data_IF_481682709551
#
_entry.id   IF_481682709551
#
_cell.length_a   1.000
_cell.length_b   1.000
_cell.length_c   1.000
_cell.angle_alpha   90.00
_cell.angle_beta   90.00
_cell.angle_gamma   90.00
#
_symmetry.space_group_name_H-M   'P 1'
#
loop_
_entity.id
_entity.type
_entity.pdbx_description
1 polymer ?
#
# COMPACT_ATOMS: atom_id res chain seq x y z
N UNK A 1 -9.73 -18.56 -6.56
CA UNK A 1 -9.02 -18.02 -6.72
C UNK A 1 -8.55 -16.62 -7.41
N UNK A 2 -7.71 -16.20 -6.68
CA UNK A 2 -8.21 -14.43 -6.95
C UNK A 2 -6.63 -14.00 -8.10
N UNK A 3 -7.16 -13.85 -9.64
CA UNK A 3 -6.37 -13.50 -10.47
C UNK A 3 -5.56 -12.18 -10.28
N UNK A 4 -4.81 -12.29 -9.62
CA UNK A 4 -3.44 -10.87 -9.31
C UNK A 4 -4.12 -10.16 -8.19
N UNK A 5 -3.94 -11.53 -7.20
CA UNK A 5 -3.44 -11.19 -5.86
C UNK A 5 -2.06 -11.34 -5.01
N UNK A 6 -1.69 -10.53 -4.19
CA UNK A 6 -0.50 -11.16 -3.23
C UNK A 6 -1.05 -11.17 -1.74
N UNK A 7 -0.44 -12.39 -1.17
CA UNK A 7 -0.58 -12.80 0.34
C UNK A 7 0.68 -12.15 0.99
N UNK A 8 0.57 -11.78 2.12
CA UNK A 8 1.60 -11.27 2.57
C UNK A 8 1.37 -11.78 4.11
N UNK A 9 2.49 -12.82 4.45
CA UNK A 9 1.95 -13.42 6.23
C UNK A 9 3.11 -13.22 7.11
N UNK A 10 3.95 -12.16 6.88
CA UNK A 10 4.61 -11.46 7.43
C UNK A 10 4.45 -9.90 7.33
N UNK A 11 4.41 -9.21 8.92
CA UNK A 11 3.82 -7.58 8.84
C UNK A 11 5.18 -7.04 8.12
N UNK A 12 6.87 -7.77 7.51
CA UNK A 12 7.48 -6.81 7.34
C UNK A 12 7.17 -7.11 5.47
N UNK A 13 6.77 -7.85 4.63
CA UNK A 13 6.60 -8.00 3.85
C UNK A 13 5.73 -7.01 3.37
N UNK A 14 6.75 -6.80 1.90
CA UNK A 14 6.10 -5.67 0.84
C UNK A 14 6.76 -5.94 -0.75
N UNK A 15 5.86 -5.33 -1.43
CA UNK A 15 6.16 -5.60 -2.72
C UNK A 15 6.57 -3.66 -2.97
N UNK A 16 7.52 -3.56 -3.70
CA UNK A 16 8.43 -2.60 -4.31
C UNK A 16 7.62 -2.39 -5.51
N UNK A 17 7.01 -1.07 -5.77
CA UNK A 17 6.48 -0.62 -6.67
C UNK A 17 7.50 1.00 -7.29
N UNK A 18 7.45 1.08 -9.17
CA UNK A 18 8.20 2.10 -9.22
C UNK A 18 7.68 3.38 -8.70
N UNK A 19 8.07 4.35 -7.90
CA UNK A 19 7.41 5.60 -7.69
C UNK A 19 6.40 6.28 -7.84
N UNK A 20 5.25 6.30 -7.13
CA UNK A 20 3.90 6.96 -8.17
C UNK A 20 4.32 8.49 -7.95
N UNK A 21 4.14 8.84 -9.80
CA UNK A 21 4.26 10.57 -9.53
C UNK A 21 2.85 11.22 -10.15
N UNK A 22 2.11 11.18 -8.84
CA UNK A 22 0.95 11.86 -9.02
C UNK A 22 0.79 13.57 -8.78
N UNK A 23 1.76 14.43 -9.83
CA UNK A 23 2.03 15.91 -9.91
C UNK A 23 0.93 16.78 -9.57
N UNK A 24 -0.15 16.19 -10.07
CA UNK A 24 -1.48 17.38 -9.99
C UNK A 24 -3.03 16.26 -9.55
N UNK A 25 -3.02 15.36 -9.83
CA UNK A 25 -3.68 14.00 -9.08
C UNK A 25 -3.39 12.91 -9.23
N UNK A 26 -4.14 12.12 -8.13
CA UNK A 26 -3.68 10.58 -8.02
C UNK A 26 -4.89 9.51 -7.81
N UNK A 27 -5.24 8.77 -8.64
CA UNK A 27 -6.82 7.94 -8.40
C UNK A 27 -5.68 6.53 -7.84
N UNK A 28 -5.72 6.03 -6.49
CA UNK A 28 -5.65 4.45 -6.02
C UNK A 28 -6.29 3.70 -5.59
N UNK A 29 -6.79 2.33 -6.22
CA UNK A 29 -8.34 1.57 -5.58
C UNK A 29 -7.33 0.06 -5.36
N UNK A 30 -7.23 -0.26 -4.52
CA UNK A 30 -7.43 -1.71 -4.22
C UNK A 30 -8.66 -2.26 -2.90
N UNK A 31 -8.64 -3.91 -3.23
CA UNK A 31 -9.72 -4.47 -1.84
C UNK A 31 -8.31 -5.38 -1.29
N UNK A 32 -8.73 -5.52 0.31
CA UNK A 32 -7.59 -5.90 1.07
C UNK A 32 -8.69 -6.99 1.99
N UNK A 33 -8.07 -7.88 2.93
CA UNK A 33 -8.72 -8.66 3.61
C UNK A 33 -7.50 -9.41 4.49
N UNK A 34 -7.76 -8.74 5.45
CA UNK A 34 -6.89 -9.18 7.00
C UNK A 34 -7.81 -9.42 8.43
N UNK A 35 -6.74 -10.32 9.03
CA UNK A 35 -7.63 -10.31 10.81
C UNK A 35 -6.74 -9.47 11.66
N UNK A 36 -5.44 -8.60 10.82
CA UNK A 36 -4.63 -7.94 12.04
C UNK A 36 -5.45 -6.70 12.58
N UNK A 37 -5.35 -6.22 13.64
CA UNK A 37 -6.21 -4.83 14.17
C UNK A 37 -5.32 -3.50 13.65
N UNK A 38 -3.87 -4.01 13.16
CA UNK A 38 -2.82 -2.69 12.26
C UNK A 38 -2.17 -3.59 11.49
N UNK A 39 -1.57 -1.96 10.18
CA UNK A 39 -0.64 -2.38 9.53
C UNK A 39 -0.83 -0.92 8.12
N UNK A 40 0.25 -0.98 7.78
CA UNK A 40 0.54 -0.03 6.29
C UNK A 40 -0.01 -1.01 5.00
N UNK A 41 -1.08 -0.11 4.66
CA UNK A 41 -1.18 -1.13 3.33
C UNK A 41 -0.44 -0.18 1.70
N UNK A 42 -0.33 0.77 1.98
CA UNK A 42 0.60 1.56 1.00
C UNK A 42 1.38 2.90 1.67
N UNK A 43 2.61 2.55 1.04
CA UNK A 43 3.58 4.45 1.92
C UNK A 43 4.44 4.24 0.50
N UNK A 44 4.14 5.60 0.16
CA UNK A 44 5.30 6.35 -0.51
C UNK A 44 6.14 7.33 0.05
N UNK A 45 7.35 7.06 0.64
CA UNK A 45 8.38 8.30 1.53
C UNK A 45 8.67 9.51 0.26
N UNK A 46 8.35 10.73 -0.17
CA UNK A 46 8.84 11.66 -0.71
C UNK A 46 9.76 12.26 0.17
N UNK A 47 10.52 13.73 0.25
CA UNK A 47 11.67 13.95 0.75
C UNK A 47 10.92 15.23 1.57
N UNK A 48 10.23 15.67 0.86
CA UNK A 48 8.81 17.07 1.66
C UNK A 48 7.48 16.09 2.08
N UNK A 49 6.85 15.13 1.22
CA UNK A 49 5.68 14.98 1.73
C UNK A 49 5.55 13.32 1.16
N UNK A 50 4.11 12.70 2.30
CA UNK A 50 4.01 11.52 1.69
C UNK A 50 2.45 11.30 1.59
N UNK A 51 2.20 10.18 1.32
CA UNK A 51 1.53 9.57 0.95
C UNK A 51 1.35 7.98 1.90
N UNK A 52 0.44 8.19 2.87
CA UNK A 52 0.23 6.75 3.63
C UNK A 52 -1.25 6.41 4.22
N UNK A 53 -1.67 4.74 3.70
CA UNK A 53 -3.05 4.42 3.84
C UNK A 53 -2.68 3.03 5.14
N UNK A 54 -3.07 3.34 6.12
CA UNK A 54 -3.00 2.06 7.04
C UNK A 54 -4.42 1.71 7.74
N UNK A 55 -4.47 0.72 8.24
CA UNK A 55 -5.14 0.49 9.66
C UNK A 55 -4.59 0.85 11.21
N UNK A 56 -4.90 1.92 11.78
CA UNK A 56 -4.57 2.28 12.92
C UNK A 56 -5.44 1.28 14.51
#
# INVERSE_FOLDING_TARGET
>A
NFWNAAYFNKETSYLHFPTFHGELSADISFLFKTSSSSGVFLENLGIKDFIRIELS
#
